data_IF_458456928292
#
_entry.id   IF_458456928292
#
_cell.length_a   1.000
_cell.length_b   1.000
_cell.length_c   1.000
_cell.angle_alpha   90.00
_cell.angle_beta   90.00
_cell.angle_gamma   90.00
#
_symmetry.space_group_name_H-M   'P 1'
#
loop_
_entity.id
_entity.type
_entity.pdbx_description
1 polymer ?
#
# COMPACT_ATOMS: atom_id res chain seq x y z
N UNK A 1 -4.72 -53.50 38.31
CA UNK A 1 -3.86 -53.16 36.87
C UNK A 1 -5.11 -51.93 36.71
N UNK A 2 -5.18 -50.87 36.39
CA UNK A 2 -5.93 -49.90 36.43
C UNK A 2 -5.85 -49.46 34.87
N UNK A 3 -7.03 -49.49 33.77
CA UNK A 3 -6.45 -49.32 32.53
C UNK A 3 -7.50 -48.22 32.51
N UNK A 4 -6.15 -47.15 31.85
CA UNK A 4 -5.76 -45.83 31.30
C UNK A 4 -6.57 -45.90 29.83
N UNK A 5 -7.59 -45.63 30.04
CA UNK A 5 -8.56 -44.89 28.60
C UNK A 5 -8.12 -43.92 28.03
N UNK A 6 -7.19 -43.39 26.98
CA UNK A 6 -6.89 -41.96 26.46
C UNK A 6 -8.34 -42.23 25.40
N UNK A 7 -8.68 -40.07 25.85
CA UNK A 7 -9.65 -39.98 25.36
C UNK A 7 -8.94 -38.90 24.31
N UNK A 8 -8.64 -39.60 23.18
CA UNK A 8 -8.20 -38.64 21.97
C UNK A 8 -9.76 -37.11 22.05
N UNK A 9 -9.35 -36.29 22.15
CA UNK A 9 -10.58 -35.33 22.09
C UNK A 9 -9.81 -34.31 20.51
N UNK A 10 -10.35 -35.09 19.69
CA UNK A 10 -10.70 -34.38 18.28
C UNK A 10 -10.89 -33.36 18.02
N UNK A 11 -9.89 -32.04 17.86
CA UNK A 11 -10.40 -30.52 17.70
C UNK A 11 -10.81 -30.90 16.74
N UNK A 12 -12.38 -30.28 16.33
CA UNK A 12 -12.72 -29.98 15.24
C UNK A 12 -12.46 -28.39 14.63
N UNK A 13 -11.48 -28.42 13.81
CA UNK A 13 -11.50 -26.90 13.61
C UNK A 13 -12.39 -26.85 12.32
N UNK A 14 -13.46 -25.82 12.55
CA UNK A 14 -14.43 -25.72 11.66
C UNK A 14 -13.90 -24.41 10.87
N UNK A 15 -13.23 -24.86 9.85
CA UNK A 15 -13.18 -23.78 8.37
C UNK A 15 -14.78 -22.88 8.57
N UNK A 16 -14.85 -21.66 8.94
CA UNK A 16 -16.12 -21.66 8.68
C UNK A 16 -15.83 -20.75 6.87
N UNK A 17 -16.42 -21.56 6.30
CA UNK A 17 -16.70 -20.67 4.63
C UNK A 17 -17.30 -19.59 4.73
N UNK A 18 -16.77 -18.68 5.23
CA UNK A 18 -17.95 -17.49 4.48
C UNK A 18 -18.43 -17.50 3.61
N UNK A 19 -20.11 -17.90 3.10
CA UNK A 19 -20.44 -18.21 2.04
C UNK A 19 -20.53 -16.69 1.44
N UNK A 20 -20.05 -15.64 1.55
CA UNK A 20 -20.31 -14.28 0.88
C UNK A 20 -19.73 -13.98 -0.11
N UNK A 21 -19.86 -12.53 -0.97
CA UNK A 21 -19.37 -12.11 -1.86
C UNK A 21 -17.25 -11.78 -1.34
N UNK A 22 -16.84 -12.33 -2.51
CA UNK A 22 -15.21 -12.07 -2.05
C UNK A 22 -15.05 -11.31 -3.28
N UNK A 23 -13.51 -10.39 -2.82
CA UNK A 23 -12.33 -10.12 -3.67
C UNK A 23 -11.52 -11.26 -4.10
N UNK A 24 -10.99 -11.12 -5.13
CA UNK A 24 -9.62 -11.77 -5.82
C UNK A 24 -8.55 -10.89 -6.30
N UNK A 25 -7.31 -11.60 -6.00
CA UNK A 25 -6.16 -11.10 -5.96
C UNK A 25 -5.40 -11.93 -6.98
N UNK A 26 -5.16 -11.93 -8.06
CA UNK A 26 -4.54 -13.06 -8.92
C UNK A 26 -3.48 -12.61 -9.58
N UNK A 27 -2.58 -13.57 -10.27
CA UNK A 27 -1.33 -12.99 -11.03
C UNK A 27 -0.20 -13.75 -10.97
N UNK A 28 0.97 -13.71 -11.56
CA UNK A 28 2.18 -13.92 -11.26
C UNK A 28 3.63 -12.87 -11.07
N UNK A 29 4.36 -13.56 -10.49
CA UNK A 29 5.60 -13.17 -10.00
C UNK A 29 6.97 -14.09 -10.20
N UNK A 30 7.40 -12.97 -11.68
CA UNK A 30 8.29 -13.89 -12.24
C UNK A 30 9.47 -13.74 -11.55
N UNK A 31 10.56 -14.80 -11.52
CA UNK A 31 11.52 -14.66 -10.66
C UNK A 31 11.72 -15.33 -9.79
N UNK A 32 10.18 -15.35 -8.72
CA UNK A 32 10.36 -15.63 -7.11
C UNK A 32 9.92 -17.20 -7.16
N UNK A 33 10.37 -18.06 -7.56
CA UNK A 33 10.20 -19.51 -7.03
C UNK A 33 10.63 -19.74 -5.76
N UNK A 34 9.85 -20.63 -5.02
CA UNK A 34 10.39 -20.98 -3.75
C UNK A 34 10.00 -19.88 -2.84
N UNK A 35 9.99 -18.50 -3.42
CA UNK A 35 9.67 -17.29 -2.40
C UNK A 35 8.04 -17.65 -1.56
N UNK A 36 8.10 -16.87 -0.60
CA UNK A 36 6.71 -16.63 0.11
C UNK A 36 6.22 -15.22 -0.01
N UNK A 37 5.42 -15.26 -0.88
CA UNK A 37 4.01 -14.28 -0.83
C UNK A 37 3.26 -14.07 -0.18
N UNK A 38 3.18 -12.79 0.37
CA UNK A 38 1.95 -12.60 1.80
C UNK A 38 0.95 -11.52 0.96
N UNK A 39 -0.21 -11.90 1.30
CA UNK A 39 -1.64 -10.85 1.53
C UNK A 39 -1.75 -10.07 2.66
N UNK A 40 -2.02 -9.01 2.88
CA UNK A 40 -1.68 -8.40 4.32
C UNK A 40 -2.83 -7.19 4.20
N UNK A 41 -3.43 -7.58 4.90
CA UNK A 41 -4.32 -5.61 5.47
C UNK A 41 -3.38 -5.03 6.26
N UNK A 42 -3.74 -3.26 5.74
CA UNK A 42 -2.99 -2.58 6.06
C UNK A 42 -4.04 -1.15 6.84
N UNK A 43 -4.26 -1.67 7.98
CA UNK A 43 -5.13 -0.78 8.58
C UNK A 43 -4.41 0.21 9.67
N UNK A 44 -5.58 0.81 10.81
CA UNK A 44 -5.25 1.60 11.69
C UNK A 44 -4.33 0.81 12.73
N UNK A 45 -4.82 -0.72 13.04
CA UNK A 45 -3.92 -1.26 14.12
C UNK A 45 -2.89 -1.52 13.82
N UNK A 46 -2.06 -1.54 12.38
CA UNK A 46 -1.33 -1.91 11.83
C UNK A 46 -1.11 -3.10 10.33
N UNK A 47 -0.32 -3.77 10.66
CA UNK A 47 -0.15 -4.51 9.20
C UNK A 47 -0.50 -6.09 9.61
N UNK A 48 -1.85 -6.52 9.72
CA UNK A 48 -2.32 -7.92 9.61
C UNK A 48 -2.24 -9.05 8.48
N UNK A 49 -0.99 -9.64 8.79
CA UNK A 49 -1.64 -11.40 7.43
C UNK A 49 -2.72 -11.69 7.17
N UNK A 50 -3.46 -11.93 6.03
CA UNK A 50 -4.39 -12.89 6.13
C UNK A 50 -4.33 -13.88 5.14
N UNK A 51 -3.67 -14.08 4.12
CA UNK A 51 -3.32 -15.37 3.37
C UNK A 51 -1.89 -15.25 2.99
N UNK A 52 -1.04 -16.70 2.35
CA UNK A 52 0.32 -16.66 1.75
C UNK A 52 0.49 -17.82 0.98
N UNK A 53 1.12 -17.76 -0.08
CA UNK A 53 1.39 -18.75 -0.62
C UNK A 53 3.26 -19.11 -1.04
N UNK A 54 3.70 -20.26 -0.99
CA UNK A 54 5.16 -20.17 -1.58
C UNK A 54 4.51 -20.59 -3.05
N UNK A 55 5.43 -19.53 -3.36
CA UNK A 55 5.32 -19.36 -4.70
C UNK A 55 6.17 -21.10 -5.93
N UNK A 56 5.70 -20.93 -6.94
CA UNK A 56 6.49 -22.02 -7.59
C UNK A 56 7.11 -21.90 -9.24
N UNK A 57 7.63 -22.16 -9.93
CA UNK A 57 7.52 -21.98 -11.46
C UNK A 57 7.81 -20.67 -11.97
N UNK A 58 6.68 -20.33 -12.69
CA UNK A 58 6.43 -19.02 -13.00
C UNK A 58 5.63 -17.76 -12.33
N UNK A 59 5.60 -18.30 -11.09
CA UNK A 59 5.16 -17.54 -9.95
C UNK A 59 3.95 -16.90 -10.09
N UNK A 60 2.64 -18.25 -10.33
CA UNK A 60 1.68 -17.91 -10.33
C UNK A 60 0.70 -17.74 -8.60
N UNK A 61 -0.07 -16.95 -8.37
CA UNK A 61 -0.59 -16.88 -7.17
C UNK A 61 -1.91 -16.29 -7.29
N UNK A 62 -3.15 -16.72 -6.40
CA UNK A 62 -4.46 -16.64 -6.21
C UNK A 62 -5.38 -16.68 -5.15
N UNK A 63 -4.94 -14.70 -4.45
CA UNK A 63 -5.70 -14.87 -2.92
C UNK A 63 -7.34 -14.49 -2.91
N UNK A 64 -8.61 -15.25 -2.14
CA UNK A 64 -9.36 -14.82 -2.08
C UNK A 64 -9.81 -14.36 -1.06
N UNK A 65 -10.66 -13.10 -0.73
CA UNK A 65 -10.82 -12.87 0.61
C UNK A 65 -12.81 -12.43 0.90
N UNK A 66 -12.92 -12.17 2.10
CA UNK A 66 -14.49 -11.43 2.21
C UNK A 66 -14.05 -10.39 1.32
N UNK A 67 -15.33 -9.75 0.56
CA UNK A 67 -15.33 -8.37 0.76
C UNK A 67 -15.42 -7.49 1.80
N UNK A 68 -14.71 -6.46 1.85
CA UNK A 68 -14.56 -5.39 2.93
C UNK A 68 -15.77 -4.75 2.87
N UNK A 69 -15.95 -4.12 4.06
CA UNK A 69 -17.75 -3.20 4.30
C UNK A 69 -17.33 -1.86 3.66
N UNK A 70 -16.41 -1.38 3.30
CA UNK A 70 -15.84 0.00 3.32
C UNK A 70 -14.41 -0.40 2.54
N UNK A 71 -14.14 0.73 1.32
CA UNK A 71 -12.93 0.60 0.90
C UNK A 71 -11.40 0.41 1.97
N UNK A 72 -11.05 -0.25 1.86
CA UNK A 72 -9.69 -1.24 2.41
C UNK A 72 -8.40 -1.08 2.08
N UNK A 73 -7.17 -0.93 2.52
CA UNK A 73 -5.99 -0.90 2.22
C UNK A 73 -5.45 -2.51 2.17
N UNK A 74 -4.75 -3.15 0.56
CA UNK A 74 -4.31 -4.44 0.91
C UNK A 74 -2.45 -3.80 0.76
N UNK A 75 -1.79 -5.10 0.57
CA UNK A 75 -0.47 -5.28 0.04
C UNK A 75 -0.05 -6.71 0.15
N UNK A 76 0.59 -7.09 -1.06
CA UNK A 76 1.52 -8.19 -1.47
C UNK A 76 2.96 -7.57 -1.04
N UNK A 77 3.47 -8.77 -0.07
CA UNK A 77 4.92 -8.70 0.34
C UNK A 77 5.21 -9.86 0.29
N UNK A 78 6.70 -9.89 -0.71
CA UNK A 78 7.83 -10.65 -1.03
C UNK A 78 9.05 -10.25 -0.68
N UNK A 79 9.60 -10.98 0.82
CA UNK A 79 10.43 -10.39 1.55
C UNK A 79 10.59 -8.92 2.25
N UNK A 80 11.47 -8.00 2.00
CA UNK A 80 11.07 -7.03 2.54
C UNK A 80 10.35 -5.95 1.39
N UNK A 81 10.36 -6.29 0.07
CA UNK A 81 9.34 -5.49 -0.82
C UNK A 81 7.70 -5.78 -0.90
N UNK A 82 7.16 -4.56 -1.40
CA UNK A 82 5.28 -4.28 -1.32
C UNK A 82 5.18 -3.94 -2.22
N UNK A 83 4.18 -4.39 -2.80
CA UNK A 83 2.98 -3.53 -3.47
C UNK A 83 1.86 -3.30 -2.52
N UNK A 84 1.48 -1.71 -2.85
CA UNK A 84 0.36 -1.30 -1.94
C UNK A 84 -0.62 -1.31 -3.02
N UNK A 85 -2.18 -1.80 -2.51
CA UNK A 85 -3.40 -1.30 -3.44
C UNK A 85 -4.51 -1.52 -2.26
N UNK A 86 -5.86 -0.53 -2.93
CA UNK A 86 -7.11 -1.06 -2.04
C UNK A 86 -7.78 -1.46 -3.18
N UNK A 87 -8.40 -1.85 -2.30
CA UNK A 87 -10.45 -2.93 -2.36
C UNK A 87 -11.28 -2.26 -2.08
N UNK A 88 -12.38 -1.71 -3.19
CA UNK A 88 -13.60 -1.09 -2.55
C UNK A 88 -14.59 -1.60 -2.52
N UNK A 89 -14.67 -2.92 -3.33
CA UNK A 89 -16.05 -3.73 -3.00
C UNK A 89 -16.09 -5.38 -3.63
N UNK A 90 -16.34 -6.02 -4.88
CA UNK A 90 -16.38 -7.31 -5.91
C UNK A 90 -15.34 -6.79 -6.72
N UNK A 91 -14.05 -6.82 -6.09
CA UNK A 91 -13.17 -6.65 -7.53
C UNK A 91 -12.26 -7.77 -7.90
N UNK A 92 -11.70 -7.87 -8.56
CA UNK A 92 -10.48 -9.08 -8.98
C UNK A 92 -9.66 -8.19 -10.15
N UNK A 93 -8.46 -8.21 -9.10
CA UNK A 93 -6.97 -7.67 -9.51
C UNK A 93 -6.53 -8.76 -10.07
N UNK A 94 -5.55 -7.81 -11.00
CA UNK A 94 -4.77 -9.05 -11.52
C UNK A 94 -3.01 -8.35 -11.44
N UNK A 95 -2.37 -8.54 -11.08
CA UNK A 95 -0.86 -7.75 -10.17
C UNK A 95 -0.31 -9.02 -11.12
N UNK A 96 0.91 -8.06 -11.85
CA UNK A 96 1.86 -8.89 -12.54
C UNK A 96 3.19 -8.55 -12.05
N UNK A 97 4.65 -8.56 -11.69
CA UNK A 97 5.74 -8.36 -11.07
C UNK A 97 7.00 -9.02 -11.32
N UNK A 98 8.06 -8.42 -12.12
CA UNK A 98 9.00 -9.40 -11.96
C UNK A 98 9.65 -8.95 -10.17
N UNK A 99 9.98 -9.92 -9.73
CA UNK A 99 10.95 -10.45 -8.37
C UNK A 99 11.79 -9.28 -8.20
N UNK A 100 13.26 -8.90 -9.36
CA UNK A 100 13.76 -8.50 -8.50
C UNK A 100 13.27 -7.03 -8.43
N UNK A 101 12.29 -6.10 -9.28
CA UNK A 101 11.74 -4.96 -9.53
C UNK A 101 10.09 -4.89 -9.02
N UNK A 102 10.05 -5.99 -8.27
CA UNK A 102 8.67 -5.89 -7.38
C UNK A 102 8.17 -4.80 -6.94
N UNK A 103 8.65 -3.99 -6.08
CA UNK A 103 7.81 -2.86 -6.00
C UNK A 103 7.61 -1.64 -7.02
N UNK A 104 8.29 -1.86 -8.10
CA UNK A 104 8.14 -0.49 -8.96
C UNK A 104 8.22 -0.86 -10.24
N UNK A 105 8.25 -1.67 -10.98
CA UNK A 105 7.77 -2.59 -12.14
C UNK A 105 6.71 -3.60 -12.53
N UNK A 106 5.67 -3.16 -11.39
CA UNK A 106 4.76 -4.41 -11.57
C UNK A 106 3.52 -3.51 -12.22
N UNK A 107 2.57 -4.40 -12.68
CA UNK A 107 1.30 -4.17 -13.16
C UNK A 107 0.36 -4.42 -12.37
N UNK A 108 -0.77 -3.28 -12.35
CA UNK A 108 -1.98 -3.85 -11.65
C UNK A 108 -3.23 -3.39 -12.57
N UNK A 109 -4.20 -4.16 -13.14
CA UNK A 109 -5.73 -4.32 -13.18
C UNK A 109 -6.38 -4.76 -12.54
N UNK A 110 -7.41 -4.25 -12.92
CA UNK A 110 -8.85 -4.53 -12.46
C UNK A 110 -9.49 -3.09 -11.25
N UNK A 111 -8.75 -2.56 -11.11
CA UNK A 111 -9.28 -1.39 -9.91
C UNK A 111 -8.35 -0.05 -10.40
N UNK A 112 -9.18 0.83 -10.59
CA UNK A 112 -8.81 2.46 -10.79
C UNK A 112 -8.14 3.35 -9.58
N UNK A 113 -8.55 2.75 -8.44
CA UNK A 113 -7.71 3.22 -7.34
C UNK A 113 -6.28 2.31 -7.01
N UNK A 114 -6.58 1.78 -6.84
CA UNK A 114 -4.80 0.53 -7.12
C UNK A 114 -4.26 1.30 -7.92
N UNK A 115 -4.47 1.42 -9.42
CA UNK A 115 -3.54 1.97 -10.22
C UNK A 115 -3.02 3.28 -9.73
N UNK A 116 -3.78 4.08 -9.19
CA UNK A 116 -3.86 5.62 -8.73
C UNK A 116 -2.66 5.25 -7.46
N UNK A 117 -2.68 4.73 -6.59
CA UNK A 117 -2.20 4.05 -6.02
C UNK A 117 -0.75 3.35 -5.96
N UNK A 118 -0.62 2.94 -7.38
CA UNK A 118 0.78 2.93 -8.03
C UNK A 118 1.03 3.83 -8.14
N UNK A 119 0.89 4.86 -9.36
CA UNK A 119 0.90 5.90 -9.61
C UNK A 119 1.83 6.98 -8.25
N UNK A 120 1.21 7.05 -7.37
CA UNK A 120 1.54 7.38 -5.83
C UNK A 120 2.90 7.38 -5.29
N UNK A 121 2.47 5.62 -5.45
CA UNK A 121 3.78 4.96 -4.68
C UNK A 121 4.76 5.06 -6.05
N UNK A 122 5.29 5.34 -6.79
CA UNK A 122 6.19 5.46 -8.07
C UNK A 122 6.65 6.79 -7.56
N UNK A 123 5.89 7.60 -7.40
CA UNK A 123 6.23 9.14 -7.16
C UNK A 123 6.40 9.21 -5.95
N UNK A 124 6.34 8.96 -5.11
CA UNK A 124 7.15 8.70 -3.38
C UNK A 124 8.47 7.73 -3.55
N UNK A 125 8.69 7.02 -4.34
CA UNK A 125 9.69 6.30 -4.57
C UNK A 125 10.89 7.35 -5.07
N UNK A 126 10.23 7.83 -6.20
CA UNK A 126 11.31 9.00 -6.82
C UNK A 126 11.33 9.96 -6.22
N UNK A 127 10.58 10.63 -5.21
CA UNK A 127 11.19 11.97 -4.42
C UNK A 127 12.04 11.44 -3.24
N UNK A 128 12.08 10.24 -2.67
CA UNK A 128 12.72 9.75 -2.34
C UNK A 128 14.07 9.77 -2.38
N UNK A 129 14.06 8.83 -3.65
CA UNK A 129 15.70 8.88 -4.29
C UNK A 129 16.07 10.10 -4.44
N UNK A 130 15.38 11.43 -5.25
CA UNK A 130 15.81 12.42 -5.15
C UNK A 130 16.45 13.03 -4.40
N UNK A 131 15.90 13.00 -2.95
CA UNK A 131 16.50 13.47 -1.48
C UNK A 131 17.74 12.49 -1.03
N UNK A 132 17.22 11.50 -1.37
CA UNK A 132 18.94 10.85 -0.87
C UNK A 132 19.74 11.21 -1.94
N UNK A 133 20.09 11.57 -3.25
CA UNK A 133 21.03 12.15 -4.22
C UNK A 133 21.19 13.65 -3.50
N UNK A 134 20.50 14.33 -2.89
CA UNK A 134 20.85 15.66 -2.89
C UNK A 134 21.53 15.70 -1.52
N UNK A 135 20.76 14.67 -0.55
CA UNK A 135 21.92 14.27 0.74
C UNK A 135 23.34 13.72 0.56
N UNK A 136 23.57 13.19 -0.14
CA UNK A 136 24.98 12.61 -0.87
C UNK A 136 25.72 13.70 -1.62
N UNK A 137 25.35 14.57 -2.18
CA UNK A 137 25.38 16.21 -2.49
C UNK A 137 26.12 16.94 -1.73
N UNK A 138 25.34 17.32 -0.70
CA UNK A 138 25.49 17.97 0.51
C UNK A 138 26.92 17.22 1.26
N UNK A 139 26.78 15.92 1.67
CA UNK A 139 27.97 14.52 1.88
C UNK A 139 29.08 15.20 1.43
N UNK A 140 29.34 15.09 0.12
CA UNK A 140 30.30 15.04 -0.05
C UNK A 140 30.94 16.53 -0.65
N UNK A 141 30.55 17.89 0.49
CA UNK A 141 30.81 19.24 0.20
C UNK A 141 30.64 19.92 -1.44
N UNK A 142 29.62 19.60 -1.98
CA UNK A 142 29.50 19.64 -3.61
C UNK A 142 28.40 20.73 -3.19
N UNK A 143 27.60 21.12 -2.14
CA UNK A 143 26.48 22.12 -1.91
C UNK A 143 27.04 22.70 -0.39
N UNK A 144 26.29 24.17 -0.21
CA UNK A 144 26.18 25.01 0.99
C UNK A 144 24.56 24.02 1.98
N UNK A 145 24.56 24.30 2.72
CA UNK A 145 23.70 23.86 3.81
C UNK A 145 22.40 24.58 3.27
N UNK A 146 22.47 26.07 2.77
CA UNK A 146 21.60 26.87 2.62
C UNK A 146 20.80 26.12 0.94
N UNK A 147 21.98 25.65 0.07
CA UNK A 147 21.34 25.62 -0.96
C UNK A 147 20.58 24.27 -1.12
N UNK A 148 21.06 23.51 0.14
CA UNK A 148 20.06 21.99 0.32
C UNK A 148 19.27 22.13 0.87
N UNK A 149 18.82 23.20 1.78
CA UNK A 149 17.49 23.51 2.21
C UNK A 149 16.12 24.27 1.12
N UNK A 150 16.74 24.89 0.27
CA UNK A 150 15.80 25.26 -0.78
C UNK A 150 15.63 24.24 -1.65
N UNK A 151 16.81 23.53 -2.41
CA UNK A 151 16.29 22.38 -2.73
C UNK A 151 15.66 21.35 -2.56
N UNK A 152 15.79 21.20 -1.17
CA UNK A 152 14.98 20.00 -0.35
C UNK A 152 13.17 21.07 -0.25
N UNK A 153 12.88 22.07 0.13
CA UNK A 153 11.77 22.28 0.17
C UNK A 153 11.49 23.01 -1.46
N UNK A 154 12.18 22.84 -2.58
CA UNK A 154 11.74 22.89 -3.42
C UNK A 154 11.07 21.58 -4.38
N UNK A 155 11.77 20.30 -3.66
CA UNK A 155 11.74 19.25 -3.98
C UNK A 155 10.01 18.79 -3.66
N UNK A 156 10.03 18.88 -2.09
CA UNK A 156 8.83 18.77 -1.34
C UNK A 156 7.88 19.45 -1.78
N UNK A 157 7.72 20.95 -2.41
CA UNK A 157 6.42 21.80 -2.58
C UNK A 157 6.24 21.18 -3.86
N UNK A 158 7.26 20.95 -4.86
CA UNK A 158 6.40 20.25 -6.47
C UNK A 158 5.37 19.09 -6.16
N UNK A 159 6.02 18.02 -5.13
CA UNK A 159 5.89 17.04 -5.16
C UNK A 159 4.27 17.11 -4.37
N UNK A 160 4.47 17.69 -3.11
CA UNK A 160 2.89 18.21 -2.12
C UNK A 160 2.11 18.94 -3.77
N UNK A 161 2.19 19.85 -4.38
CA UNK A 161 1.39 20.56 -5.53
C UNK A 161 0.64 19.55 -5.92
N UNK A 162 1.72 18.38 -7.15
CA UNK A 162 1.33 17.53 -8.23
C UNK A 162 0.42 16.99 -7.21
N UNK A 163 0.60 16.59 -5.98
CA UNK A 163 -0.57 15.32 -5.10
C UNK A 163 -1.65 16.23 -4.67
N UNK A 164 -1.44 17.26 -4.25
CA UNK A 164 -2.79 18.03 -4.08
C UNK A 164 -3.95 18.13 -5.06
N UNK A 165 -3.15 18.53 -6.42
CA UNK A 165 -4.20 19.10 -7.67
C UNK A 165 -4.53 17.42 -8.41
N UNK A 166 -3.56 16.78 -8.59
CA UNK A 166 -4.30 15.75 -9.35
C UNK A 166 -4.59 14.50 -8.23
N UNK A 167 -4.56 14.52 -7.19
CA UNK A 167 -5.09 13.23 -6.60
C UNK A 167 -5.97 13.36 -5.30
N UNK A 168 -5.69 14.58 -4.42
CA UNK A 168 -6.59 14.95 -3.28
C UNK A 168 -7.69 15.75 -3.63
N UNK A 169 -7.72 16.75 -4.27
CA UNK A 169 -8.81 17.33 -4.58
C UNK A 169 -9.35 17.35 -6.07
N UNK A 170 -8.72 16.54 -6.76
CA UNK A 170 -9.33 16.06 -8.13
C UNK A 170 -10.54 14.92 -7.49
N UNK A 171 -9.99 14.49 -7.13
CA UNK A 171 -10.98 13.06 -6.37
C UNK A 171 -10.70 12.60 -4.59
N UNK A 172 -11.64 14.09 -3.85
CA UNK A 172 -11.44 13.52 -2.42
C UNK A 172 -11.81 12.38 -2.04
N UNK A 173 -13.08 11.53 -2.36
CA UNK A 173 -13.77 10.32 -1.79
C UNK A 173 -13.28 9.19 -2.30
N UNK A 174 -11.73 9.34 -2.66
CA UNK A 174 -11.45 7.80 -3.28
C UNK A 174 -10.31 7.68 -2.27
N UNK A 175 -10.16 5.86 -2.41
CA UNK A 175 -9.15 5.59 -1.53
C UNK A 175 -7.90 6.20 -1.70
N UNK A 176 -7.46 6.35 -3.07
CA UNK A 176 -5.94 6.63 -3.66
C UNK A 176 -5.77 8.58 -3.15
N UNK A 177 -6.96 8.96 -2.43
CA UNK A 177 -6.63 10.69 -1.98
C UNK A 177 -6.51 10.21 -0.70
N UNK A 178 -7.53 8.99 -0.18
CA UNK A 178 -7.24 9.12 1.30
C UNK A 178 -5.42 8.67 1.58
N UNK A 179 -5.01 7.81 0.50
CA UNK A 179 -3.08 7.05 0.50
C UNK A 179 -2.17 8.51 0.38
N UNK A 180 -3.08 8.96 -0.35
CA UNK A 180 -1.61 10.42 -0.91
C UNK A 180 -1.73 10.70 0.34
N UNK A 181 -2.61 11.47 1.67
CA UNK A 181 -2.62 11.89 2.97
C UNK A 181 -1.68 11.64 3.57
N UNK A 182 -1.25 10.09 3.35
CA UNK A 182 -0.67 9.19 4.35
C UNK A 182 0.91 9.18 4.08
N UNK A 183 1.09 9.34 2.86
CA UNK A 183 2.52 9.12 2.13
C UNK A 183 4.07 10.08 3.17
N UNK A 184 4.79 8.96 3.39
CA UNK A 184 6.05 9.47 4.59
C UNK A 184 7.00 9.88 3.47
N UNK A 185 7.96 10.63 4.12
CA UNK A 185 9.61 10.91 3.57
C UNK A 185 10.34 10.47 4.57
N UNK A 186 11.29 9.38 4.64
CA UNK A 186 12.00 9.24 5.96
C UNK A 186 11.29 9.18 7.43
N UNK A 187 10.10 8.40 7.66
CA UNK A 187 9.05 8.20 8.36
C UNK A 187 8.02 9.46 9.06
N UNK A 188 8.36 10.81 8.28
CA UNK A 188 7.56 11.83 8.53
C UNK A 188 6.70 12.03 7.74
N UNK A 189 5.43 12.50 7.80
CA UNK A 189 4.41 12.98 7.17
C UNK A 189 4.93 13.75 5.63
N UNK A 190 4.32 13.81 4.40
CA UNK A 190 4.74 14.81 3.40
C UNK A 190 3.36 15.42 4.01
N UNK A 191 2.49 15.55 4.10
CA UNK A 191 1.11 16.35 4.67
C UNK A 191 1.05 16.12 5.93
N UNK A 192 1.28 17.39 6.57
CA UNK A 192 1.66 17.53 8.25
C UNK A 192 0.46 18.45 8.28
N UNK A 193 -0.68 17.83 8.88
CA UNK A 193 -1.95 18.46 9.29
C UNK A 193 -1.31 19.09 10.46
N UNK A 194 -0.17 18.92 11.28
CA UNK A 194 -0.62 19.27 12.43
C UNK A 194 0.74 20.90 12.74
N UNK A 195 1.56 21.06 11.67
CA UNK A 195 2.11 21.49 11.60
C UNK A 195 2.25 22.58 10.35
N UNK A 196 1.10 22.58 9.63
CA UNK A 196 0.95 23.11 8.00
C UNK A 196 -0.56 23.80 7.66
N UNK A 197 -1.11 24.76 7.77
CA UNK A 197 -2.43 25.11 8.08
C UNK A 197 -3.02 24.40 6.33
N UNK A 198 -1.83 24.38 5.19
CA UNK A 198 -2.83 24.37 3.92
C UNK A 198 -2.83 22.90 3.86
N UNK A 199 -1.82 21.82 4.82
CA UNK A 199 -1.71 21.06 4.70
C UNK A 199 -3.61 20.06 5.69
N UNK A 200 -3.58 21.06 6.33
CA UNK A 200 -5.15 20.66 7.04
C UNK A 200 -6.58 20.98 6.15
N UNK A 201 -6.10 21.57 5.03
CA UNK A 201 -7.18 21.55 4.18
C UNK A 201 -7.46 20.35 3.18
N UNK A 202 -6.18 19.67 2.78
CA UNK A 202 -6.07 18.33 2.59
C UNK A 202 -6.79 17.20 2.95
N UNK A 203 -6.93 16.97 4.07
CA UNK A 203 -7.09 15.97 5.48
C UNK A 203 -8.64 16.60 5.76
N UNK A 204 -9.29 17.71 5.44
CA UNK A 204 -10.53 18.21 5.47
C UNK A 204 -11.36 18.17 4.29
N UNK A 205 -10.55 18.03 3.03
CA UNK A 205 -11.63 17.67 1.69
C UNK A 205 -11.64 15.98 1.38
N UNK A 206 -10.71 15.39 2.39
CA UNK A 206 -11.01 14.18 1.86
C UNK A 206 -11.73 12.89 3.08
N UNK A 207 -11.45 13.95 3.91
CA UNK A 207 -12.32 13.43 5.40
C UNK A 207 -14.16 14.33 5.24
N UNK A 208 -14.18 14.56 4.41
CA UNK A 208 -15.76 15.70 4.51
C UNK A 208 -16.11 14.93 3.19
N UNK A 209 -15.43 15.01 2.02
CA UNK A 209 -15.73 13.57 0.70
C UNK A 209 -16.34 12.45 1.23
N UNK A 210 -15.71 11.66 1.85
CA UNK A 210 -15.76 10.58 2.38
C UNK A 210 -16.89 10.36 3.68
N UNK A 211 -17.33 11.31 4.49
CA UNK A 211 -18.18 11.10 5.35
C UNK A 211 -19.61 11.55 4.04
N UNK A 212 -19.74 12.38 3.18
CA UNK A 212 -20.67 12.39 1.81
C UNK A 212 -20.88 11.20 1.18
N UNK A 213 -19.87 10.82 0.96
CA UNK A 213 -20.54 9.73 0.40
C UNK A 213 -21.00 7.97 0.95
N UNK A 214 -21.22 7.89 1.63
CA UNK A 214 -21.89 7.25 2.94
C UNK A 214 -23.16 7.83 3.62
N UNK A 215 -23.63 8.96 3.12
CA UNK A 215 -24.89 8.79 3.06
C UNK A 215 -25.69 8.77 2.02
#
# INVERSE_FOLDING_TARGET
MKKITFVALAALTITACSSGPKFEVNGDISGADGKMLYLEASGLEGIAALDSVKLKGEGAFSFKQPRPESPEFYRLRIDDKVINFSVDSIETLQIKAPYVDFSTAYTIEGSGNSNKIKELTLKQIALQKNVDDLLATLRNNNISHDIFEDSLATLLNNYKEDVKVNYIFAAPNTAAAYFALFQKLNNYLIFDPLNNKDDVKCFAAVATSLNLSLI
#
